data_IF_770909850812
#
_entry.id   IF_770909850812
#
_cell.length_a   1.000
_cell.length_b   1.000
_cell.length_c   1.000
_cell.angle_alpha   90.00
_cell.angle_beta   90.00
_cell.angle_gamma   90.00
#
_symmetry.space_group_name_H-M   'P 1'
#
loop_
_entity.id
_entity.type
_entity.pdbx_description
1 polymer ?
#
# COMPACT_ATOMS: atom_id res chain seq x y z
N UNK A 1 -27.64 6.37 -13.07
CA UNK A 1 -27.26 5.22 -12.99
C UNK A 1 -26.44 5.21 -11.25
N UNK A 2 -26.27 4.48 -10.55
CA UNK A 2 -24.92 4.76 -9.74
C UNK A 2 -24.38 3.94 -9.66
N UNK A 3 -23.14 4.48 -9.84
CA UNK A 3 -22.01 3.03 -9.85
C UNK A 3 -22.11 2.00 -9.02
N UNK A 4 -22.16 0.69 -8.94
CA UNK A 4 -22.22 0.00 -8.05
C UNK A 4 -20.29 -0.32 -7.12
N UNK A 5 -19.32 0.40 -8.88
CA UNK A 5 -18.00 0.26 -7.81
C UNK A 5 -17.83 1.41 -7.02
N UNK A 6 -18.88 2.30 -7.33
CA UNK A 6 -18.55 3.46 -6.18
C UNK A 6 -18.85 3.17 -4.67
N UNK A 7 -19.77 2.41 -4.70
CA UNK A 7 -20.85 2.13 -3.27
C UNK A 7 -19.81 0.93 -3.14
N UNK A 8 -19.48 0.37 -3.49
CA UNK A 8 -18.51 -0.76 -3.27
C UNK A 8 -17.28 -0.59 -3.20
N UNK A 9 -16.67 0.45 -3.21
CA UNK A 9 -15.15 0.95 -2.83
C UNK A 9 -14.86 1.38 -1.31
N UNK A 10 -16.18 1.99 -0.80
CA UNK A 10 -16.51 1.96 0.48
C UNK A 10 -16.62 0.56 1.38
N UNK A 11 -17.47 -0.34 1.19
CA UNK A 11 -17.18 -1.17 1.53
C UNK A 11 -16.63 -2.25 1.80
N UNK A 12 -15.58 -2.34 0.12
CA UNK A 12 -14.31 -3.17 0.26
C UNK A 12 -13.46 -2.62 1.16
N UNK A 13 -13.07 -1.36 1.18
CA UNK A 13 -11.84 -0.43 1.97
C UNK A 13 -12.50 -0.65 3.16
N UNK A 14 -13.22 -0.72 3.54
CA UNK A 14 -13.32 -1.04 5.02
C UNK A 14 -13.20 -1.51 5.95
N UNK A 15 -12.96 -3.12 5.10
CA UNK A 15 -12.30 -4.36 5.48
C UNK A 15 -11.02 -4.44 5.71
N UNK A 16 -10.38 -3.46 4.61
CA UNK A 16 -8.65 -3.01 4.40
C UNK A 16 -8.26 -2.87 5.80
N UNK A 17 -9.17 -1.24 5.96
CA UNK A 17 -9.07 -0.21 6.64
C UNK A 17 -8.94 -0.59 8.48
N UNK A 18 -10.14 -1.64 8.47
CA UNK A 18 -10.36 -2.10 9.82
C UNK A 18 -8.95 -2.98 10.48
N UNK A 19 -8.66 -4.28 9.26
CA UNK A 19 -7.58 -4.64 9.43
C UNK A 19 -5.66 -4.25 9.69
N UNK A 20 -5.79 -2.94 8.74
CA UNK A 20 -4.67 -1.68 9.24
C UNK A 20 -4.12 -0.99 10.21
N UNK A 21 -5.66 -1.02 10.65
CA UNK A 21 -5.81 -0.32 12.37
C UNK A 21 -5.79 -1.22 13.46
N UNK A 22 -5.69 -2.45 13.33
CA UNK A 22 -5.67 -3.72 14.42
C UNK A 22 -4.13 -4.06 14.40
N UNK A 23 -4.19 -5.50 15.08
CA UNK A 23 -3.21 -5.97 15.61
C UNK A 23 -2.35 -7.30 14.45
N UNK A 24 -3.10 -7.19 13.53
CA UNK A 24 -2.40 -7.93 12.50
C UNK A 24 -1.61 -7.53 11.90
N UNK A 25 -0.69 -8.57 11.05
CA UNK A 25 0.55 -8.44 10.70
C UNK A 25 0.35 -7.71 9.26
N UNK A 26 -0.90 -8.27 8.65
CA UNK A 26 -0.89 -7.62 7.37
C UNK A 26 -1.94 -6.90 7.06
N UNK A 27 -2.15 -5.48 6.81
CA UNK A 27 -1.00 -5.41 5.63
C UNK A 27 -0.06 -4.11 6.51
N UNK A 28 1.05 -4.68 6.25
CA UNK A 28 2.36 -4.13 6.83
C UNK A 28 2.10 -2.54 6.86
N UNK A 29 2.94 -1.99 7.71
CA UNK A 29 3.15 -0.94 7.71
C UNK A 29 3.88 -0.19 6.77
N UNK A 30 4.71 -0.28 6.36
CA UNK A 30 5.61 -0.11 5.38
C UNK A 30 5.06 0.01 3.87
N UNK A 31 3.82 -1.12 3.43
CA UNK A 31 3.35 -1.44 2.53
C UNK A 31 1.94 -0.76 2.58
N UNK A 32 1.69 -0.03 3.43
CA UNK A 32 0.33 0.71 3.58
C UNK A 32 0.82 2.12 3.15
N UNK A 33 2.07 2.76 4.13
CA UNK A 33 2.76 3.98 3.63
C UNK A 33 2.96 3.84 2.04
N UNK A 34 3.59 3.01 1.49
CA UNK A 34 4.06 2.91 -0.25
C UNK A 34 2.62 3.03 -0.69
N UNK A 35 1.61 2.25 -0.49
CA UNK A 35 -0.02 1.98 -1.00
C UNK A 35 -0.43 3.87 -0.81
N UNK A 36 -0.40 4.35 0.60
CA UNK A 36 -1.03 5.69 -0.06
C UNK A 36 -0.22 6.82 -0.44
N UNK A 37 1.39 6.39 -0.46
CA UNK A 37 2.16 7.63 -1.33
C UNK A 37 1.70 7.23 -3.01
N UNK A 38 1.31 5.83 -3.29
CA UNK A 38 0.92 5.51 -4.48
C UNK A 38 -0.75 5.96 -4.94
N UNK A 39 -1.70 6.42 -4.07
CA UNK A 39 -2.69 7.07 -3.63
C UNK A 39 -2.75 8.68 -4.40
N UNK A 40 -1.84 8.59 -3.43
CA UNK A 40 -1.60 10.47 -3.65
C UNK A 40 -1.13 10.64 -4.81
N UNK A 41 -0.03 9.86 -5.49
CA UNK A 41 0.14 9.99 -7.14
C UNK A 41 -0.42 9.80 -7.97
N UNK A 42 -1.94 9.49 -8.03
CA UNK A 42 -2.52 8.82 -8.74
C UNK A 42 -3.55 9.82 -8.48
N UNK A 43 -3.94 10.98 -7.60
CA UNK A 43 -4.41 11.94 -7.48
C UNK A 43 -4.00 13.41 -8.57
N UNK A 44 -2.29 13.22 -8.17
CA UNK A 44 -2.04 14.10 -8.82
C UNK A 44 -2.13 13.70 -10.23
N UNK A 45 -1.70 12.59 -10.76
CA UNK A 45 -2.13 12.34 -12.17
C UNK A 45 -3.23 12.55 -12.96
N UNK A 46 -4.41 12.37 -11.70
CA UNK A 46 -5.98 13.11 -12.35
C UNK A 46 -5.75 14.30 -12.26
N UNK A 47 -5.39 14.75 -11.74
CA UNK A 47 -5.30 16.60 -11.94
C UNK A 47 -4.66 16.56 -13.00
N UNK A 48 -3.60 16.41 -13.50
CA UNK A 48 -2.41 16.47 -14.61
C UNK A 48 -3.48 16.15 -15.77
N UNK A 49 -4.22 14.96 -15.66
CA UNK A 49 -5.00 14.86 -17.08
C UNK A 49 -5.87 16.19 -17.06
N UNK A 50 -6.47 16.06 -15.86
CA UNK A 50 -7.98 17.40 -16.18
C UNK A 50 -7.10 18.68 -16.42
N UNK A 51 -5.86 18.92 -16.58
CA UNK A 51 -5.48 20.06 -16.64
C UNK A 51 -5.14 20.57 -18.23
N UNK A 52 -5.15 21.32 -18.90
CA UNK A 52 -4.71 21.45 -20.22
C UNK A 52 -3.23 21.76 -20.56
N UNK A 53 -2.60 20.97 -21.46
CA UNK A 53 -1.25 20.63 -21.59
C UNK A 53 -0.25 21.56 -21.66
N UNK A 54 -1.06 22.97 -22.18
CA UNK A 54 -0.41 23.89 -22.83
C UNK A 54 0.13 24.86 -21.31
N UNK A 55 -0.91 24.57 -20.23
CA UNK A 55 -0.74 25.39 -19.04
C UNK A 55 0.74 24.58 -17.97
N UNK A 56 0.70 23.57 -18.18
CA UNK A 56 2.38 22.66 -17.78
C UNK A 56 3.17 22.38 -18.67
N UNK A 57 4.36 23.42 -18.36
CA UNK A 57 5.45 23.25 -19.29
C UNK A 57 5.74 21.58 -18.79
N UNK A 58 6.22 20.92 -20.00
CA UNK A 58 6.80 19.61 -20.22
C UNK A 58 6.10 18.67 -19.69
N UNK A 59 4.63 19.27 -19.86
CA UNK A 59 3.84 18.23 -19.40
C UNK A 59 4.16 16.50 -19.25
N UNK A 60 4.01 16.40 -21.00
CA UNK A 60 4.34 14.87 -21.11
C UNK A 60 5.13 14.18 -20.32
N UNK A 61 6.51 14.85 -19.92
CA UNK A 61 7.69 13.91 -18.96
C UNK A 61 7.07 14.43 -17.58
N UNK A 62 6.34 15.40 -17.13
CA UNK A 62 5.72 15.51 -15.48
C UNK A 62 4.66 13.50 -16.36
N UNK A 63 3.33 13.82 -16.86
CA UNK A 63 2.60 12.44 -16.46
C UNK A 63 3.71 11.39 -16.79
N UNK A 64 4.55 11.24 -17.66
CA UNK A 64 5.53 10.02 -17.39
C UNK A 64 6.20 9.47 -16.29
N UNK A 65 6.64 10.95 -15.46
CA UNK A 65 7.49 10.26 -14.03
C UNK A 65 6.02 10.00 -12.96
N UNK A 66 5.23 10.91 -13.23
CA UNK A 66 4.15 10.11 -11.90
C UNK A 66 3.34 9.06 -12.24
N UNK A 67 3.35 8.41 -13.16
CA UNK A 67 3.06 7.43 -13.92
C UNK A 67 3.77 6.42 -13.34
N UNK A 68 5.37 6.77 -13.70
CA UNK A 68 6.35 5.89 -13.17
C UNK A 68 6.69 5.72 -11.77
N UNK A 69 6.23 6.69 -10.64
CA UNK A 69 6.38 6.65 -9.39
C UNK A 69 5.33 6.20 -8.72
N UNK A 70 4.18 6.07 -9.54
CA UNK A 70 3.28 5.21 -9.20
C UNK A 70 3.24 3.84 -9.08
N UNK A 71 3.84 3.56 -10.14
CA UNK A 71 4.11 1.94 -10.52
C UNK A 71 5.34 1.38 -9.52
N UNK A 72 6.10 2.29 -9.29
CA UNK A 72 7.33 2.01 -8.43
C UNK A 72 6.69 1.92 -6.93
N UNK A 73 5.77 2.24 -6.63
CA UNK A 73 5.49 2.39 -5.41
C UNK A 73 4.75 1.59 -5.04
N UNK A 74 3.59 0.90 -6.08
CA UNK A 74 3.21 0.01 -5.87
C UNK A 74 4.03 -1.01 -5.58
N UNK A 75 5.10 -1.65 -6.78
CA UNK A 75 5.55 -2.50 -6.30
C UNK A 75 6.22 -2.51 -4.91
N UNK A 76 6.84 -1.45 -4.49
CA UNK A 76 7.14 -1.37 -3.39
C UNK A 76 6.13 -2.05 -2.27
N UNK A 77 5.34 -1.87 -2.48
CA UNK A 77 4.06 -2.27 -1.73
C UNK A 77 4.28 -3.51 -1.29
N UNK A 78 4.27 -4.10 -2.84
CA UNK A 78 4.06 -5.70 -2.58
C UNK A 78 5.13 -6.59 -2.24
N UNK A 79 6.45 -6.37 -2.65
CA UNK A 79 7.39 -6.51 -2.18
C UNK A 79 7.64 -6.16 -0.72
N UNK A 80 7.01 -5.02 0.38
CA UNK A 80 6.91 -5.28 1.33
C UNK A 80 6.73 -5.93 2.16
N UNK A 81 4.97 -6.47 1.67
CA UNK A 81 4.21 -6.95 2.13
C UNK A 81 4.74 -8.45 1.79
N UNK A 82 5.78 -8.91 0.76
CA UNK A 82 6.00 -10.11 1.11
C UNK A 82 7.01 -10.41 1.67
N UNK A 83 8.34 -9.04 1.88
CA UNK A 83 8.81 -9.34 2.79
C UNK A 83 8.84 -9.91 4.06
N UNK A 84 7.99 -9.11 4.82
CA UNK A 84 7.43 -8.89 5.90
C UNK A 84 6.06 -10.63 6.02
N UNK A 85 5.93 -10.68 5.15
CA UNK A 85 5.19 -12.78 5.37
C UNK A 85 6.32 -13.21 6.13
N UNK A 86 7.18 -13.34 4.57
CA UNK A 86 8.50 -14.14 4.68
C UNK A 86 9.28 -14.31 5.60
N UNK A 87 9.44 -13.43 6.03
CA UNK A 87 10.11 -13.14 7.61
C UNK A 87 9.75 -13.42 8.68
N UNK A 88 8.09 -13.55 8.89
CA UNK A 88 7.28 -14.13 10.08
C UNK A 88 6.98 -15.26 10.22
N UNK A 89 7.27 -16.00 9.05
CA UNK A 89 7.01 -17.27 8.82
C UNK A 89 8.34 -17.53 9.32
N UNK A 90 9.35 -17.22 8.34
CA UNK A 90 10.80 -18.27 9.40
C UNK A 90 10.82 -17.94 10.87
N UNK A 91 9.87 -16.55 11.23
CA UNK A 91 10.28 -16.83 12.68
C UNK A 91 9.72 -17.52 13.23
N UNK A 92 8.75 -17.60 12.94
CA UNK A 92 7.49 -18.64 13.31
C UNK A 92 8.19 -20.04 13.60
N UNK A 93 8.74 -20.45 12.21
CA UNK A 93 9.40 -21.91 12.38
C UNK A 93 10.52 -22.07 13.52
N UNK A 94 10.92 -20.30 13.93
CA UNK A 94 12.05 -21.18 14.88
C UNK A 94 11.59 -20.78 16.35
N UNK A 95 10.13 -20.13 16.49
CA UNK A 95 9.84 -20.05 17.44
C UNK A 95 9.51 -21.24 17.98
N UNK A 96 8.56 -22.01 17.02
CA UNK A 96 7.97 -23.12 17.38
C UNK A 96 8.79 -24.24 17.93
N UNK A 97 10.62 -24.03 17.35
CA UNK A 97 11.69 -24.80 17.83
C UNK A 97 12.62 -24.33 18.98
N UNK A 98 11.71 -23.42 19.37
CA UNK A 98 12.95 -22.98 21.31
C UNK A 98 11.49 -22.76 22.16
N UNK A 99 10.63 -23.60 22.52
CA UNK A 99 9.90 -23.99 23.47
C UNK A 99 10.36 -22.94 24.40
N UNK A 100 9.60 -22.23 24.78
CA UNK A 100 9.77 -21.34 26.45
C UNK A 100 11.11 -20.61 26.12
N UNK A 101 10.70 -19.81 25.17
CA UNK A 101 11.05 -18.39 24.50
C UNK A 101 9.97 -17.40 25.00
N UNK A 102 10.96 -16.99 25.69
CA UNK A 102 10.41 -15.75 26.27
C UNK A 102 9.58 -14.44 25.71
N UNK A 103 8.96 -14.65 24.20
CA UNK A 103 8.81 -13.97 23.45
C UNK A 103 7.57 -13.06 23.92
N UNK A 104 7.12 -12.84 24.59
CA UNK A 104 5.76 -12.17 25.30
C UNK A 104 6.63 -11.22 26.66
N UNK A 105 7.29 -11.54 26.98
CA UNK A 105 8.08 -10.66 27.67
C UNK A 105 8.22 -9.03 27.95
N UNK A 106 7.33 -8.81 27.98
CA UNK A 106 7.40 -7.00 27.85
C UNK A 106 6.73 -6.35 26.81
N UNK A 107 6.34 -7.54 25.63
CA UNK A 107 5.43 -6.60 24.82
C UNK A 107 4.84 -6.53 24.90
#
# INVERSE_FOLDING_TARGET
MRAEGEAGIGVRSAGWLTRLSGKTVNPAAGSAAALTGAMGVALLIKLARRTQPERVPKYDQLLDRLLNAMQRLAVIAESDASAVTAWLSARQLQGGNQPGEPRSKGW
#
